data_IF_991558273271
#
_entry.id   IF_991558273271
#
_cell.length_a   1.000
_cell.length_b   1.000
_cell.length_c   1.000
_cell.angle_alpha   90.00
_cell.angle_beta   90.00
_cell.angle_gamma   90.00
#
_symmetry.space_group_name_H-M   'P 1'
#
loop_
_entity.id
_entity.type
_entity.pdbx_description
1 polymer ?
#
# COMPACT_ATOMS: atom_id res chain seq x y z
N UNK A 1 10.15 34.16 -9.38
CA UNK A 1 11.44 33.08 -9.41
C UNK A 1 10.75 31.73 -9.46
N UNK A 2 10.57 31.31 -10.87
CA UNK A 2 10.43 29.66 -10.90
C UNK A 2 11.46 28.93 -10.73
N UNK A 3 11.37 27.84 -9.70
CA UNK A 3 12.86 27.09 -9.55
C UNK A 3 12.77 26.04 -11.35
N UNK A 4 13.75 26.00 -11.75
CA UNK A 4 14.04 24.84 -12.72
C UNK A 4 13.67 23.36 -12.51
N UNK A 5 13.15 23.14 -12.92
CA UNK A 5 12.88 21.71 -13.39
C UNK A 5 14.29 20.91 -13.36
N UNK A 6 14.84 20.54 -12.38
CA UNK A 6 16.24 19.36 -12.87
C UNK A 6 15.86 18.76 -13.06
N UNK A 7 16.44 18.10 -14.48
CA UNK A 7 16.72 17.35 -15.28
C UNK A 7 16.54 15.89 -14.68
N UNK A 8 15.84 14.97 -14.58
CA UNK A 8 16.07 14.16 -13.91
C UNK A 8 16.91 13.00 -14.89
N UNK A 9 18.56 12.71 -14.55
CA UNK A 9 19.36 12.18 -14.64
C UNK A 9 18.45 10.80 -13.96
N UNK A 10 18.44 9.32 -14.74
CA UNK A 10 18.24 8.55 -14.14
C UNK A 10 19.46 7.80 -13.43
N UNK A 11 19.78 8.13 -12.32
CA UNK A 11 20.92 7.89 -11.58
C UNK A 11 20.82 6.01 -11.73
N UNK A 12 21.18 4.92 -12.37
CA UNK A 12 21.17 3.63 -12.10
C UNK A 12 21.62 3.15 -10.50
N UNK A 13 22.07 3.83 -10.10
CA UNK A 13 23.06 3.47 -8.77
C UNK A 13 21.78 3.51 -7.66
N UNK A 14 21.18 4.93 -7.59
CA UNK A 14 19.88 5.24 -7.37
C UNK A 14 18.69 4.42 -7.73
N UNK A 15 18.56 4.08 -8.57
CA UNK A 15 17.40 2.54 -9.00
C UNK A 15 17.87 1.07 -8.53
N UNK A 16 19.12 0.46 -8.58
CA UNK A 16 19.45 -0.22 -7.78
C UNK A 16 19.29 0.10 -6.39
N UNK A 17 19.77 1.21 -5.59
CA UNK A 17 19.63 1.47 -4.30
C UNK A 17 18.13 0.87 -3.68
N UNK A 18 17.22 1.44 -4.77
CA UNK A 18 16.04 1.11 -4.44
C UNK A 18 15.20 0.21 -4.70
N UNK A 19 15.96 -0.55 -5.81
CA UNK A 19 15.28 -2.15 -6.15
C UNK A 19 15.89 -3.11 -4.62
N UNK A 20 16.97 -2.79 -4.41
CA UNK A 20 17.31 -3.72 -2.69
C UNK A 20 16.66 -3.18 -1.97
N UNK A 21 16.28 -2.28 -1.86
CA UNK A 21 15.92 -2.01 -0.10
C UNK A 21 14.36 -1.96 -0.53
N UNK A 22 13.46 -2.14 -1.44
CA UNK A 22 12.29 -2.21 -1.39
C UNK A 22 11.26 -3.40 -0.09
N UNK A 23 11.86 -4.37 -0.18
CA UNK A 23 11.77 -5.66 0.30
C UNK A 23 11.62 -4.75 1.87
N UNK A 24 12.99 -4.52 2.22
CA UNK A 24 12.57 -3.95 3.53
C UNK A 24 11.77 -2.96 3.75
N UNK A 25 11.39 -1.97 2.85
CA UNK A 25 10.93 -0.84 2.79
C UNK A 25 9.24 -1.24 2.86
N UNK A 26 9.22 -2.65 2.65
CA UNK A 26 7.56 -3.33 2.63
C UNK A 26 7.66 -3.48 4.25
N UNK A 27 8.49 -4.56 4.68
CA UNK A 27 8.13 -5.09 6.04
C UNK A 27 8.21 -4.25 6.92
N UNK A 28 9.10 -2.81 6.94
CA UNK A 28 9.35 -1.39 7.91
C UNK A 28 7.42 -1.25 7.93
N UNK A 29 6.99 -0.78 6.65
CA UNK A 29 5.95 -0.20 6.26
C UNK A 29 4.74 -1.34 7.09
N UNK A 30 4.69 -2.81 6.98
CA UNK A 30 3.93 -4.03 7.56
C UNK A 30 4.46 -3.80 9.21
N UNK A 31 5.13 -3.80 9.55
CA UNK A 31 5.76 -3.60 10.99
C UNK A 31 4.64 -2.18 11.51
N UNK A 32 4.91 -1.13 10.97
CA UNK A 32 4.30 0.36 11.18
C UNK A 32 3.33 0.07 11.18
N UNK A 33 2.35 -0.33 10.69
CA UNK A 33 0.92 -0.63 10.07
C UNK A 33 0.56 -1.59 11.35
N UNK A 34 1.27 -2.77 12.08
CA UNK A 34 0.71 -3.56 12.67
C UNK A 34 1.09 -3.04 14.08
N UNK A 35 2.33 -2.00 14.50
CA UNK A 35 2.50 -1.52 15.61
C UNK A 35 1.40 -0.41 15.81
N UNK A 36 0.82 0.19 14.79
CA UNK A 36 -0.82 1.41 15.29
C UNK A 36 -2.00 0.32 15.57
N UNK A 37 -1.84 -0.30 15.64
CA UNK A 37 -2.72 -1.84 16.29
C UNK A 37 -2.37 -2.18 17.74
N UNK A 38 -1.01 -1.94 18.02
CA UNK A 38 -0.83 -2.60 19.31
C UNK A 38 -0.82 -1.50 20.50
N UNK A 39 -1.26 -1.97 21.77
CA UNK A 39 -0.60 -0.86 22.41
C UNK A 39 0.24 -0.37 23.13
N UNK A 40 0.17 1.35 22.56
CA UNK A 40 1.49 1.40 22.88
C UNK A 40 2.07 1.66 24.57
N UNK A 41 3.35 1.63 24.65
CA UNK A 41 4.08 1.23 25.15
C UNK A 41 4.03 -0.13 25.75
N UNK A 42 3.86 -1.56 25.10
CA UNK A 42 4.25 -2.41 25.42
C UNK A 42 5.77 -2.95 25.00
N UNK A 43 6.13 -4.20 25.35
CA UNK A 43 7.46 -4.83 24.56
C UNK A 43 7.50 -4.94 23.55
N UNK A 44 5.94 -5.54 22.79
CA UNK A 44 5.71 -5.79 21.13
C UNK A 44 5.94 -4.43 20.53
N UNK A 45 5.08 -3.01 20.56
CA UNK A 45 5.47 -1.89 20.48
C UNK A 45 6.72 -1.53 20.29
N UNK A 46 7.15 -1.42 21.30
CA UNK A 46 8.72 -0.63 20.84
C UNK A 46 9.63 -1.86 20.48
N UNK A 47 9.26 -3.08 19.94
CA UNK A 47 10.28 -3.75 19.27
C UNK A 47 10.06 -3.27 18.13
N UNK A 48 8.51 -3.16 17.27
CA UNK A 48 8.05 -2.73 16.67
C UNK A 48 8.55 -1.58 16.19
N UNK A 49 8.73 -0.63 16.68
CA UNK A 49 9.66 1.07 16.82
C UNK A 49 11.27 0.46 16.40
N UNK A 50 11.56 -0.26 17.37
CA UNK A 50 13.13 -0.15 17.51
C UNK A 50 13.47 -1.19 15.91
N UNK A 51 12.67 -1.72 15.50
CA UNK A 51 12.93 -2.46 13.94
C UNK A 51 13.04 -1.54 13.20
N UNK A 52 11.91 -0.50 12.91
CA UNK A 52 11.78 0.29 11.90
C UNK A 52 13.26 1.42 12.17
N UNK A 53 13.14 1.56 13.07
CA UNK A 53 14.48 3.18 13.74
C UNK A 53 15.18 2.26 13.08
N UNK A 54 15.88 1.06 13.50
CA UNK A 54 17.13 0.37 13.02
C UNK A 54 17.48 0.67 11.07
N UNK A 55 16.08 0.39 10.67
CA UNK A 55 16.27 0.49 9.40
C UNK A 55 16.54 1.64 8.52
N UNK A 56 15.66 3.04 9.33
CA UNK A 56 15.69 4.62 9.52
C UNK A 56 17.37 5.33 8.63
N UNK A 57 18.50 4.36 9.40
CA UNK A 57 19.80 4.77 9.46
C UNK A 57 20.29 3.97 8.27
N UNK A 58 20.04 2.92 7.86
CA UNK A 58 20.25 2.34 6.32
C UNK A 58 19.64 2.94 5.27
N UNK A 59 17.82 3.81 5.09
CA UNK A 59 17.45 5.03 4.83
C UNK A 59 18.42 5.98 4.68
N UNK A 60 19.33 6.74 5.96
CA UNK A 60 19.58 7.72 5.91
C UNK A 60 20.81 7.66 5.32
N UNK A 61 21.85 6.70 5.36
CA UNK A 61 22.86 6.45 4.88
C UNK A 61 22.76 6.29 3.15
N UNK A 62 21.95 5.48 2.42
CA UNK A 62 21.20 5.32 1.02
C UNK A 62 21.25 6.64 0.49
N UNK A 63 20.26 6.93 1.38
CA UNK A 63 19.84 8.63 0.58
C UNK A 63 21.22 9.62 0.68
N UNK A 64 21.90 9.72 1.60
CA UNK A 64 23.26 10.44 1.38
C UNK A 64 24.10 9.89 0.57
N UNK A 65 24.13 9.13 -0.24
CA UNK A 65 24.79 8.45 -1.12
C UNK A 65 24.44 9.18 -2.51
N UNK A 66 23.46 9.33 -3.08
CA UNK A 66 22.32 9.96 -3.56
C UNK A 66 22.38 11.74 -3.67
N UNK A 67 22.63 12.16 -2.45
CA UNK A 67 22.62 13.48 -2.29
C UNK A 67 20.88 13.69 -1.70
N UNK A 68 20.63 12.59 -1.41
CA UNK A 68 19.03 12.69 -0.67
C UNK A 68 18.71 13.12 0.48
N UNK A 69 17.64 13.96 0.89
CA UNK A 69 17.33 13.72 2.34
C UNK A 69 16.81 12.16 2.55
N UNK A 70 16.76 12.10 3.86
CA UNK A 70 16.22 10.44 4.51
C UNK A 70 14.58 10.36 4.49
N UNK A 71 13.76 11.34 4.43
CA UNK A 71 12.87 11.79 3.67
C UNK A 71 12.35 11.85 2.41
N UNK A 72 13.23 12.17 1.29
CA UNK A 72 13.02 12.33 0.10
C UNK A 72 13.11 10.51 -0.52
N UNK A 73 14.17 10.02 -0.16
CA UNK A 73 14.53 8.66 -0.72
C UNK A 73 13.36 7.70 0.21
N UNK A 74 12.93 7.62 1.27
CA UNK A 74 11.81 7.24 1.46
C UNK A 74 10.25 7.34 0.67
N UNK A 75 10.31 8.68 0.14
CA UNK A 75 9.06 8.88 -0.36
C UNK A 75 9.39 8.27 -1.38
N UNK A 76 10.11 7.85 -1.93
CA UNK A 76 10.55 7.28 -3.55
C UNK A 76 10.45 6.14 -2.86
N UNK A 77 10.66 5.27 -2.36
CA UNK A 77 10.80 4.10 -1.92
C UNK A 77 9.21 3.51 -1.70
N UNK A 78 8.21 4.36 -1.21
CA UNK A 78 7.04 4.15 -0.52
C UNK A 78 6.32 4.36 -2.14
N UNK A 79 6.41 5.38 -3.08
CA UNK A 79 5.89 5.76 -3.99
C UNK A 79 6.07 4.25 -5.10
N UNK A 80 7.52 3.89 -4.88
CA UNK A 80 7.56 2.56 -6.18
C UNK A 80 6.64 1.60 -5.62
N UNK A 81 7.05 0.96 -3.95
CA UNK A 81 5.99 -0.04 -3.35
C UNK A 81 4.28 0.25 -4.15
N UNK A 82 4.18 1.49 -3.94
CA UNK A 82 2.60 1.49 -4.13
C UNK A 82 2.32 1.40 -5.81
N UNK A 83 3.69 1.79 -6.26
CA UNK A 83 3.44 1.36 -8.02
C UNK A 83 3.34 0.11 -8.26
N UNK A 84 4.33 -0.70 -7.49
CA UNK A 84 4.69 -2.42 -7.87
C UNK A 84 3.03 -2.66 -7.57
N UNK A 85 2.48 -2.58 -6.26
CA UNK A 85 0.91 -3.00 -5.69
C UNK A 85 -0.29 -2.77 -7.10
N UNK A 86 0.16 -2.08 -7.59
CA UNK A 86 -1.08 -1.75 -9.20
C UNK A 86 -0.48 -2.41 -10.46
N UNK A 87 0.53 -2.76 -10.40
CA UNK A 87 0.76 -3.64 -11.61
C UNK A 87 1.31 -2.23 -12.70
N UNK A 88 1.53 -1.44 -11.92
CA UNK A 88 1.91 -0.05 -12.91
C UNK A 88 3.46 -0.17 -12.85
N UNK A 89 4.03 -0.63 -13.49
CA UNK A 89 4.94 -0.53 -13.87
C UNK A 89 5.82 0.92 -14.17
N UNK A 90 6.11 2.09 -12.80
CA UNK A 90 6.76 3.20 -13.07
C UNK A 90 7.84 2.95 -13.80
N UNK A 91 7.67 2.61 -14.82
CA UNK A 91 8.87 2.99 -15.62
C UNK A 91 8.98 4.71 -15.53
N UNK A 92 9.96 4.76 -14.85
CA UNK A 92 10.84 6.21 -14.61
C UNK A 92 10.60 6.18 -13.17
N UNK A 93 11.16 6.17 -12.12
CA UNK A 93 11.40 7.44 -11.33
C UNK A 93 11.80 8.48 -11.85
N UNK A 94 10.78 8.74 -12.62
CA UNK A 94 11.18 10.30 -12.52
C UNK A 94 10.74 11.09 -10.99
N UNK A 95 12.09 11.06 -10.09
CA UNK A 95 12.56 12.09 -9.12
C UNK A 95 12.17 13.01 -9.51
N UNK A 96 10.45 13.59 -8.87
CA UNK A 96 10.60 14.88 -9.08
C UNK A 96 11.27 15.64 -8.17
N UNK A 97 12.76 15.50 -8.12
CA UNK A 97 13.42 16.48 -7.78
C UNK A 97 12.88 17.91 -6.89
N UNK A 98 12.11 18.03 -6.44
CA UNK A 98 11.06 19.61 -5.95
C UNK A 98 9.71 19.22 -5.77
N UNK A 99 9.61 18.25 -5.58
CA UNK A 99 8.14 17.38 -5.05
C UNK A 99 8.42 18.04 -3.73
N UNK A 100 8.05 18.36 -2.33
CA UNK A 100 7.68 18.09 -1.23
C UNK A 100 7.40 16.74 -0.86
N UNK A 101 8.55 15.82 0.26
CA UNK A 101 8.57 14.46 0.71
C UNK A 101 6.88 14.38 0.96
N UNK A 102 6.04 15.27 2.07
CA UNK A 102 4.82 15.00 2.04
C UNK A 102 3.83 14.61 1.27
N UNK A 103 4.07 15.17 0.25
CA UNK A 103 2.99 15.38 -1.08
C UNK A 103 3.26 13.86 -1.77
N UNK A 104 4.47 13.24 -1.80
CA UNK A 104 4.50 11.99 -2.08
C UNK A 104 4.10 11.32 -1.01
N UNK A 105 4.40 11.21 0.10
CA UNK A 105 3.64 10.57 1.11
C UNK A 105 2.13 10.79 1.00
N UNK A 106 1.47 12.06 0.87
CA UNK A 106 -0.52 11.37 0.52
C UNK A 106 -0.42 11.20 -0.91
N UNK A 107 -0.03 11.29 -2.04
CA UNK A 107 -0.45 10.41 -3.04
C UNK A 107 0.12 9.10 -3.25
N UNK A 108 0.52 7.82 -2.14
CA UNK A 108 1.21 7.07 -1.73
C UNK A 108 0.08 6.94 -0.85
N UNK A 109 -0.69 7.49 -0.09
CA UNK A 109 -1.75 7.39 1.03
C UNK A 109 -3.14 7.16 -0.06
N UNK A 110 -3.79 8.12 -0.56
CA UNK A 110 -4.19 8.54 -1.63
C UNK A 110 -4.76 7.40 -2.38
N UNK A 111 -3.71 6.66 -2.90
CA UNK A 111 -4.03 5.51 -3.71
C UNK A 111 -4.09 4.53 -3.59
N UNK A 112 -3.36 3.95 -2.21
CA UNK A 112 -3.65 3.02 -1.17
C UNK A 112 -5.36 3.05 -0.87
N UNK A 113 -5.87 4.39 -0.92
CA UNK A 113 -7.18 4.47 -0.10
C UNK A 113 -8.02 4.28 -0.82
N UNK A 114 -8.00 4.29 -2.54
CA UNK A 114 -8.82 4.48 -3.72
C UNK A 114 -8.98 3.00 -4.06
N UNK A 115 -7.92 2.15 -4.06
CA UNK A 115 -7.61 0.63 -4.23
C UNK A 115 -8.66 0.03 -2.40
N UNK A 116 -8.40 0.01 -1.60
CA UNK A 116 -8.92 -0.18 -0.12
C UNK A 116 -10.58 -0.22 -0.79
N UNK A 117 -11.13 1.20 -1.03
CA UNK A 117 -12.23 1.39 -1.89
C UNK A 117 -13.01 0.74 -2.92
N UNK A 118 -12.00 0.39 -3.93
CA UNK A 118 -12.12 -0.24 -5.36
C UNK A 118 -12.53 -1.98 -5.05
N UNK A 119 -11.41 -2.47 -3.46
CA UNK A 119 -11.60 -3.77 -3.05
C UNK A 119 -12.92 -3.65 -2.37
N UNK A 120 -13.18 -3.23 -1.42
CA UNK A 120 -14.80 -3.05 -1.33
C UNK A 120 -15.95 -3.52 -1.79
N UNK A 121 -15.79 -2.37 -2.58
CA UNK A 121 -16.89 -1.96 -3.80
C UNK A 121 -17.24 -3.82 -4.30
N UNK A 122 -16.27 -4.00 -5.06
CA UNK A 122 -16.19 -5.45 -5.54
C UNK A 122 -16.59 -6.59 -4.29
N UNK A 123 -15.67 -6.08 -3.46
CA UNK A 123 -16.53 -7.44 -2.26
C UNK A 123 -18.13 -7.53 -1.83
N UNK A 124 -18.30 -5.87 -1.77
CA UNK A 124 -20.20 -5.72 -1.62
C UNK A 124 -20.82 -6.48 -2.80
N UNK A 125 -20.29 -6.04 -4.19
CA UNK A 125 -20.91 -6.71 -4.88
C UNK A 125 -21.29 -8.30 -5.19
N UNK A 126 -19.87 -8.94 -4.94
CA UNK A 126 -19.91 -10.43 -4.60
C UNK A 126 -20.94 -10.60 -3.38
N UNK A 127 -20.66 -10.43 -2.10
CA UNK A 127 -21.64 -10.38 -1.15
C UNK A 127 -23.02 -10.81 -1.82
N UNK A 128 -23.17 -9.00 -2.44
CA UNK A 128 -24.60 -9.15 -2.69
C UNK A 128 -25.29 -10.32 -3.86
N UNK A 129 -24.32 -10.77 -4.91
CA UNK A 129 -24.74 -11.98 -5.18
C UNK A 129 -25.03 -13.21 -4.98
N UNK A 130 -24.08 -13.50 -3.97
CA UNK A 130 -24.26 -14.62 -2.60
C UNK A 130 -25.49 -14.92 -2.29
N UNK A 131 -25.73 -13.61 -1.62
CA UNK A 131 -27.36 -13.61 -0.87
C UNK A 131 -27.85 -13.80 -1.69
N UNK A 132 -28.20 -12.78 -3.05
CA UNK A 132 -28.98 -13.00 -4.09
C UNK A 132 -29.63 -14.67 -4.69
N UNK A 133 -28.24 -15.27 -4.91
CA UNK A 133 -28.26 -16.74 -5.10
C UNK A 133 -29.24 -17.72 -4.03
N UNK A 134 -28.71 -17.27 -2.59
CA UNK A 134 -29.52 -17.96 -1.47
C UNK A 134 -30.96 -17.72 -1.29
N UNK A 135 -31.10 -16.25 -1.91
CA UNK A 135 -32.90 -16.25 -1.46
C UNK A 135 -33.73 -16.74 -2.85
N UNK A 136 -32.89 -17.36 -3.74
CA UNK A 136 -33.69 -17.70 -4.91
C UNK A 136 -33.83 -19.23 -4.61
N UNK A 137 -32.63 -20.02 -4.27
CA UNK A 137 -32.34 -21.50 -3.93
C UNK A 137 -33.54 -21.40 -2.84
N UNK A 138 -33.25 -20.44 -1.46
CA UNK A 138 -34.77 -20.29 -0.26
C UNK A 138 -35.50 -21.23 -1.21
N UNK A 139 -35.95 -19.75 -1.76
CA UNK A 139 -37.60 -19.46 -2.57
C UNK A 139 -38.08 -21.18 -3.06
N UNK A 140 -36.96 -21.31 -4.03
CA UNK A 140 -37.58 -23.10 -4.92
C UNK A 140 -37.43 -23.87 -3.74
N UNK A 141 -36.93 -24.48 -2.45
CA UNK A 141 -36.93 -25.06 -1.84
C UNK A 141 -38.58 -24.52 -1.09
N UNK A 142 -38.78 -23.34 -0.45
CA UNK A 142 -39.65 -23.61 0.15
C UNK A 142 -41.41 -23.87 -0.66
N UNK A 143 -40.66 -23.72 -2.18
CA UNK A 143 -42.10 -23.81 -3.02
C UNK A 143 -42.38 -25.52 -3.69
N UNK A 144 -40.82 -26.35 -3.57
CA UNK A 144 -40.88 -27.65 -3.08
C UNK A 144 -41.83 -28.67 -2.40
N UNK A 145 -41.58 -27.71 -0.91
CA UNK A 145 -42.03 -28.67 0.26
C UNK A 145 -43.58 -28.03 0.25
N UNK A 146 -43.79 -26.93 -0.33
CA UNK A 146 -45.18 -26.69 -0.60
C UNK A 146 -46.08 -26.91 -1.33
N UNK A 147 -45.33 -27.68 -2.77
CA UNK A 147 -46.07 -28.42 -3.61
C UNK A 147 -46.09 -30.12 -2.96
N UNK A 148 -45.39 -30.44 -2.36
CA UNK A 148 -45.47 -31.90 -1.44
C UNK A 148 -46.17 -32.17 -1.06
N UNK A 149 -46.90 -30.95 0.21
CA UNK A 149 -48.20 -30.63 0.86
C UNK A 149 -49.09 -30.89 0.90
N UNK A 150 -49.37 -30.70 -0.29
CA UNK A 150 -50.75 -30.34 -1.00
C UNK A 150 -50.86 -31.24 -2.33
N UNK A 151 -49.95 -32.37 -2.05
CA UNK A 151 -49.78 -33.91 -2.85
C UNK A 151 -50.53 -35.01 -2.39
N UNK A 152 -50.59 -34.60 -0.48
CA UNK A 152 -50.94 -35.96 0.16
C UNK A 152 -52.16 -35.66 0.72
#
# INVERSE_FOLDING_TARGET
>A
MLAAAKAVVADPDLEQSIEDFLPVAADMRAMLETSERMRPGTRSHQQALAYVNGHRADIATRAGRHGLSEAEFSAILYAELAARRSGRRVKRVAVVTGTPPELLSALARETEALRAQTAARQAYKAARQVYAEAQYHRRVIEAQVEASRVSL
#
